data_IF_534182133564
#
_entry.id   IF_534182133564
#
_cell.length_a   1.000
_cell.length_b   1.000
_cell.length_c   1.000
_cell.angle_alpha   90.00
_cell.angle_beta   90.00
_cell.angle_gamma   90.00
#
_symmetry.space_group_name_H-M   'P 1'
#
loop_
_entity.id
_entity.type
_entity.pdbx_description
1 polymer ?
#
# COMPACT_ATOMS: atom_id res chain seq x y z
N UNK A 1 22.66 -6.88 -30.44
CA UNK A 1 21.38 -7.63 -29.80
C UNK A 1 20.96 -6.57 -28.54
N UNK A 2 19.97 -6.01 -28.94
CA UNK A 2 19.87 -5.07 -27.75
C UNK A 2 18.44 -5.41 -27.37
N UNK A 3 18.25 -5.88 -25.82
CA UNK A 3 17.12 -6.29 -25.49
C UNK A 3 15.71 -5.04 -25.26
N UNK A 4 14.94 -5.26 -26.23
CA UNK A 4 13.68 -4.28 -25.91
C UNK A 4 12.33 -4.74 -25.36
N UNK A 5 13.13 -6.08 -24.15
CA UNK A 5 11.68 -6.28 -23.28
C UNK A 5 12.22 -6.32 -22.03
N UNK A 6 13.68 -6.31 -22.18
CA UNK A 6 14.40 -6.80 -20.56
C UNK A 6 13.74 -5.34 -20.14
N UNK A 7 12.86 -4.89 -19.24
CA UNK A 7 12.56 -3.75 -18.56
C UNK A 7 13.51 -3.99 -16.90
N UNK A 8 14.47 -2.99 -16.87
CA UNK A 8 15.10 -3.40 -16.38
C UNK A 8 14.89 -2.81 -14.59
N UNK A 9 14.07 -3.91 -13.68
CA UNK A 9 13.72 -3.45 -12.58
C UNK A 9 15.26 -3.00 -11.80
N UNK A 10 14.88 -1.82 -11.34
CA UNK A 10 15.61 -1.03 -10.85
C UNK A 10 16.17 -1.94 -9.38
N UNK A 11 17.47 -1.75 -9.03
CA UNK A 11 17.37 -2.95 -8.02
C UNK A 11 17.84 -2.16 -6.29
N UNK A 12 16.95 -1.05 -6.35
CA UNK A 12 16.85 -0.07 -5.46
C UNK A 12 15.94 0.14 -5.17
N UNK A 13 15.41 0.22 -3.86
CA UNK A 13 14.36 0.36 -2.70
C UNK A 13 14.39 2.07 -2.47
N UNK A 14 13.54 2.79 -3.62
CA UNK A 14 14.09 4.26 -3.17
C UNK A 14 13.59 4.49 -1.72
N UNK A 15 14.21 5.36 -1.27
CA UNK A 15 13.89 5.84 0.18
C UNK A 15 12.24 6.75 0.57
N UNK A 16 11.86 6.90 0.02
CA UNK A 16 10.62 7.35 -0.21
C UNK A 16 9.55 6.35 0.05
N UNK A 17 9.52 5.45 -0.86
CA UNK A 17 8.41 4.18 -0.59
C UNK A 17 8.63 3.60 1.10
N UNK A 18 10.53 3.73 1.65
CA UNK A 18 10.42 3.00 2.66
C UNK A 18 10.21 4.24 3.63
N UNK A 19 10.17 5.38 3.52
CA UNK A 19 9.42 6.81 4.42
C UNK A 19 8.29 6.08 4.15
N UNK A 20 7.67 6.16 3.49
CA UNK A 20 6.32 5.86 3.43
C UNK A 20 5.49 4.48 3.99
N UNK A 21 6.01 3.55 3.84
CA UNK A 21 6.05 2.39 4.33
C UNK A 21 5.96 2.42 6.26
N UNK A 22 7.34 2.89 6.53
CA UNK A 22 7.68 2.89 7.88
C UNK A 22 6.68 3.48 8.83
N UNK A 23 6.32 4.84 8.34
CA UNK A 23 5.03 5.78 9.03
C UNK A 23 3.87 5.17 8.55
N UNK A 24 3.38 4.40 7.74
CA UNK A 24 1.98 4.04 7.85
C UNK A 24 1.58 3.06 8.80
N UNK A 25 2.51 1.94 9.16
CA UNK A 25 2.06 1.04 10.22
C UNK A 25 2.00 1.37 11.20
N UNK A 26 2.83 2.22 12.19
CA UNK A 26 2.76 3.41 13.29
C UNK A 26 1.70 3.67 12.95
N UNK A 27 1.00 4.44 12.07
CA UNK A 27 -0.60 4.62 11.88
C UNK A 27 -1.28 3.88 12.65
N UNK A 28 -1.72 2.89 11.35
CA UNK A 28 -2.43 1.87 11.49
C UNK A 28 -3.00 1.33 13.00
N UNK A 29 -1.54 0.97 13.53
CA UNK A 29 -1.19 0.81 14.73
C UNK A 29 -2.21 1.19 15.97
N UNK A 30 -1.76 2.61 15.91
CA UNK A 30 -2.49 4.17 16.75
C UNK A 30 -4.06 3.87 16.57
N UNK A 31 -4.78 3.88 15.09
CA UNK A 31 -5.88 3.48 15.12
C UNK A 31 -6.40 2.69 15.22
N UNK A 32 -5.76 1.44 14.91
CA UNK A 32 -6.36 -0.50 15.77
C UNK A 32 -5.72 -0.69 16.95
N UNK A 33 -5.29 -0.06 17.93
CA UNK A 33 -5.16 -0.07 19.05
C UNK A 33 -5.97 -0.52 19.65
N UNK A 34 -5.83 -1.47 20.91
CA UNK A 34 -7.05 -2.32 21.72
C UNK A 34 -7.07 -1.37 22.92
N UNK A 35 -5.81 0.03 23.19
CA UNK A 35 -5.98 1.09 24.59
C UNK A 35 -6.86 2.09 24.12
N UNK A 36 -8.30 1.89 24.44
CA UNK A 36 -9.18 3.22 24.61
C UNK A 36 -8.39 4.46 24.30
N UNK A 37 -7.22 4.53 25.83
CA UNK A 37 -6.50 5.28 25.66
C UNK A 37 -5.60 5.92 24.67
N UNK A 38 -5.17 5.17 24.10
CA UNK A 38 -4.05 5.63 22.78
C UNK A 38 -5.16 5.68 21.41
N UNK A 39 -6.38 4.86 21.28
CA UNK A 39 -7.38 5.16 20.16
C UNK A 39 -8.02 6.15 20.49
N UNK A 40 -8.40 6.73 21.84
CA UNK A 40 -8.70 8.34 21.62
C UNK A 40 -8.08 9.57 21.45
N UNK A 41 -6.49 9.41 22.00
CA UNK A 41 -5.74 10.31 21.61
C UNK A 41 -5.10 10.63 20.36
N UNK A 42 -5.10 9.04 19.34
CA UNK A 42 -4.66 9.21 18.17
C UNK A 42 -3.32 10.53 17.65
N UNK A 43 -2.49 10.49 18.56
CA UNK A 43 -1.36 11.18 18.26
C UNK A 43 -0.85 11.73 16.85
N UNK A 44 -0.95 12.39 16.42
CA UNK A 44 -0.52 12.93 14.97
C UNK A 44 1.08 12.92 14.57
N UNK A 45 0.82 11.77 13.73
CA UNK A 45 2.57 11.78 13.29
C UNK A 45 2.84 12.82 12.05
N UNK A 46 4.20 13.13 12.74
CA UNK A 46 5.30 14.35 12.12
C UNK A 46 5.41 13.74 10.59
N UNK A 47 4.76 14.03 9.48
CA UNK A 47 5.04 13.48 8.51
C UNK A 47 5.99 14.86 7.56
N UNK A 48 6.38 15.78 7.87
CA UNK A 48 6.65 16.32 6.85
C UNK A 48 5.66 17.40 6.38
N UNK A 49 5.91 18.18 5.14
CA UNK A 49 4.94 18.71 4.46
C UNK A 49 4.38 18.54 3.01
N UNK A 50 5.34 17.56 2.62
CA UNK A 50 4.55 17.24 1.30
C UNK A 50 3.69 16.21 0.97
N UNK A 51 3.92 15.39 2.00
CA UNK A 51 2.66 13.92 2.60
C UNK A 51 2.77 13.90 4.28
N UNK A 52 0.94 13.82 3.73
CA UNK A 52 0.25 13.40 5.26
C UNK A 52 0.24 11.73 5.12
N UNK A 53 0.63 11.22 6.60
CA UNK A 53 0.05 9.80 6.56
C UNK A 53 -1.01 9.50 6.81
N UNK A 54 -1.82 10.73 7.42
CA UNK A 54 -3.45 10.46 8.03
C UNK A 54 -4.08 10.15 6.75
N UNK A 55 -3.99 11.14 5.77
CA UNK A 55 -4.87 11.22 4.21
C UNK A 55 -4.47 9.95 3.05
N UNK A 56 -2.97 9.53 3.46
CA UNK A 56 -2.73 8.43 2.51
C UNK A 56 -2.94 7.69 2.95
N UNK A 57 -3.26 6.74 4.21
CA UNK A 57 -3.48 5.86 4.86
C UNK A 57 -4.65 5.70 4.32
N UNK A 58 -5.84 6.44 4.29
CA UNK A 58 -7.08 6.98 4.54
C UNK A 58 -7.70 6.25 3.29
N UNK A 59 -7.05 7.02 2.19
CA UNK A 59 -7.39 6.27 0.83
C UNK A 59 -6.86 5.08 0.40
N UNK A 60 -5.43 4.60 1.01
CA UNK A 60 -5.31 3.42 0.76
C UNK A 60 -6.45 2.34 1.27
N UNK A 61 -6.84 2.64 2.32
CA UNK A 61 -8.06 1.73 3.15
C UNK A 61 -9.30 2.10 1.93
N UNK A 62 -9.85 3.10 1.52
CA UNK A 62 -10.65 3.43 0.35
C UNK A 62 -10.07 2.37 -0.48
N UNK A 63 -9.37 2.54 -1.28
CA UNK A 63 -9.04 1.31 -2.22
C UNK A 63 -8.95 -0.04 -2.09
N UNK A 64 -8.32 -0.17 -0.66
CA UNK A 64 -8.28 -1.57 -0.42
C UNK A 64 -10.16 -2.15 -0.44
N UNK A 65 -11.10 -1.56 0.35
CA UNK A 65 -12.40 -1.66 0.37
C UNK A 65 -12.97 -1.87 -1.09
N UNK A 66 -12.54 -0.79 -1.87
CA UNK A 66 -12.79 -0.94 -3.52
C UNK A 66 -12.40 -2.02 -4.10
N UNK A 67 -11.23 -2.71 -3.82
CA UNK A 67 -10.84 -3.72 -4.32
C UNK A 67 -11.58 -5.00 -3.82
N UNK A 68 -12.09 -4.86 -2.42
CA UNK A 68 -12.75 -5.82 -1.56
C UNK A 68 -14.12 -6.18 -2.67
N UNK A 69 -14.66 -4.94 -2.88
CA UNK A 69 -15.68 -5.07 -3.57
C UNK A 69 -16.18 -5.26 -5.04
N UNK A 70 -15.08 -5.17 -5.91
CA UNK A 70 -15.08 -5.44 -6.75
C UNK A 70 -14.64 -7.26 -6.94
N UNK A 71 -13.52 -7.69 -6.12
CA UNK A 71 -13.10 -8.64 -6.33
C UNK A 71 -11.58 -9.20 -7.11
N UNK A 72 -11.57 -10.44 -7.51
CA UNK A 72 -10.73 -10.45 -8.04
C UNK A 72 -10.57 -10.36 -9.14
N UNK A 73 -9.86 -9.07 -9.89
CA UNK A 73 -9.66 -8.84 -11.24
C UNK A 73 -8.65 -10.00 -11.99
N UNK A 74 -8.90 -10.23 -13.37
CA UNK A 74 -8.09 -11.23 -13.63
C UNK A 74 -6.83 -10.96 -14.54
N UNK A 75 -5.78 -11.69 -13.51
CA UNK A 75 -4.26 -11.45 -14.39
C UNK A 75 -4.28 -12.37 -14.99
N UNK A 76 -3.85 -11.89 -16.53
CA UNK A 76 -3.41 -12.73 -17.52
C UNK A 76 -4.25 -13.99 -17.70
N UNK A 77 -3.77 -14.82 -18.05
CA UNK A 77 -4.41 -16.24 -17.98
C UNK A 77 -4.76 -17.38 -16.85
N UNK A 78 -5.46 -16.60 -15.96
CA UNK A 78 -5.21 -17.52 -14.65
C UNK A 78 -6.75 -17.82 -14.58
N UNK A 79 -7.25 -17.51 -15.75
CA UNK A 79 -8.78 -17.83 -15.06
C UNK A 79 -9.86 -17.48 -13.88
N UNK A 80 -11.10 -18.00 -13.92
CA UNK A 80 -11.62 -17.38 -12.01
C UNK A 80 -11.11 -19.05 -11.42
N UNK A 81 -11.34 -18.23 -10.34
CA UNK A 81 -10.75 -19.23 -9.10
C UNK A 81 -9.93 -19.74 -8.51
N UNK A 82 -8.49 -19.44 -8.73
CA UNK A 82 -7.75 -19.93 -7.90
C UNK A 82 -6.92 -19.08 -6.90
N UNK A 83 -6.72 -17.98 -6.78
CA UNK A 83 -6.23 -17.03 -5.65
C UNK A 83 -7.46 -16.50 -4.61
N UNK A 84 -7.15 -16.60 -3.58
CA UNK A 84 -7.73 -15.85 -2.41
C UNK A 84 -8.12 -14.80 -2.26
N UNK A 85 -9.07 -13.94 -2.41
CA UNK A 85 -8.89 -12.25 -2.11
C UNK A 85 -8.53 -12.43 -0.44
N UNK A 86 -7.88 -11.30 -0.84
CA UNK A 86 -7.61 -10.83 0.74
C UNK A 86 -8.16 -9.73 1.36
N UNK A 87 -9.40 -9.95 2.07
CA UNK A 87 -10.34 -9.07 2.68
C UNK A 87 -10.43 -8.01 3.94
N UNK A 88 -9.85 -6.89 3.73
CA UNK A 88 -9.67 -6.06 4.89
C UNK A 88 -10.58 -6.05 5.96
N UNK A 89 -12.09 -6.36 5.32
CA UNK A 89 -12.85 -6.70 6.84
C UNK A 89 -12.55 -7.77 7.68
N UNK A 90 -12.51 -9.14 6.78
CA UNK A 90 -11.78 -9.93 7.74
C UNK A 90 -10.71 -10.78 8.83
N UNK A 91 -9.61 -9.42 8.23
CA UNK A 91 -8.59 -9.93 8.43
C UNK A 91 -8.44 -9.27 10.55
N UNK A 92 -7.21 -9.42 10.72
CA UNK A 92 -6.58 -9.28 12.26
C UNK A 92 -6.31 -7.94 12.12
N UNK A 93 -5.75 -7.05 13.09
CA UNK A 93 -5.91 -5.82 13.09
C UNK A 93 -4.09 -5.64 12.51
N UNK A 94 -3.43 -6.81 13.58
CA UNK A 94 -1.42 -7.08 13.31
C UNK A 94 -1.84 -7.17 11.04
N UNK A 95 -2.08 -8.28 10.40
CA UNK A 95 -2.65 -8.26 9.17
C UNK A 95 -3.13 -7.57 8.40
N UNK A 96 -3.87 -6.63 8.93
CA UNK A 96 -4.42 -5.64 8.19
C UNK A 96 -3.33 -4.28 8.44
N UNK A 97 -2.51 -4.55 9.08
CA UNK A 97 -1.22 -3.12 8.89
C UNK A 97 -0.26 -3.68 7.90
N UNK A 98 0.19 -4.66 7.59
CA UNK A 98 0.71 -5.58 6.61
C UNK A 98 0.61 -5.39 5.20
N UNK A 99 -0.85 -5.39 5.01
CA UNK A 99 -1.68 -5.18 3.82
C UNK A 99 -1.86 -4.23 3.56
N UNK A 100 -2.20 -2.72 4.24
CA UNK A 100 -1.91 -1.77 3.97
C UNK A 100 -0.51 -0.86 3.31
N UNK A 101 0.05 -1.80 4.05
CA UNK A 101 1.99 -1.53 3.44
C UNK A 101 2.22 -2.09 2.47
N UNK A 102 1.74 -3.08 2.16
CA UNK A 102 1.99 -3.64 1.08
C UNK A 102 1.12 -2.97 0.01
N UNK A 103 0.38 -2.59 -0.17
CA UNK A 103 -0.89 -1.78 -1.21
C UNK A 103 0.23 -0.39 -1.47
N UNK A 104 0.34 0.13 -0.41
CA UNK A 104 1.56 1.81 -0.92
C UNK A 104 2.56 0.89 -1.23
N UNK A 105 3.25 0.13 -0.71
CA UNK A 105 4.43 -0.56 -1.33
C UNK A 105 4.16 -0.66 -3.06
N UNK A 106 3.10 -1.38 -3.63
CA UNK A 106 2.67 -1.61 -4.99
C UNK A 106 2.14 -0.24 -5.25
N UNK A 107 1.23 0.94 -5.41
CA UNK A 107 1.33 2.14 -5.63
C UNK A 107 2.30 3.04 -5.87
N UNK A 108 3.25 2.79 -4.75
CA UNK A 108 4.91 3.66 -5.19
C UNK A 108 5.79 3.15 -6.59
N UNK A 109 5.59 1.55 -6.26
CA UNK A 109 6.35 1.25 -7.12
C UNK A 109 5.56 1.16 -8.79
N UNK A 110 4.34 1.38 -8.76
CA UNK A 110 3.53 1.76 -10.12
C UNK A 110 3.65 3.35 -10.44
N UNK A 111 3.79 4.60 -9.65
CA UNK A 111 4.00 5.40 -9.83
C UNK A 111 5.37 5.92 -10.36
N UNK A 112 6.35 5.30 -9.89
CA UNK A 112 8.00 5.09 -9.82
C UNK A 112 7.90 4.31 -11.55
N UNK A 113 7.53 3.77 -11.74
CA UNK A 113 6.95 2.64 -13.40
C UNK A 113 6.86 4.00 -14.13
N UNK A 114 5.64 4.53 -14.31
CA UNK A 114 5.07 5.21 -14.71
C UNK A 114 5.76 6.97 -14.91
N UNK A 115 6.52 7.30 -13.65
CA UNK A 115 8.05 8.06 -14.25
C UNK A 115 8.79 7.66 -15.13
N UNK A 116 9.25 6.56 -14.65
CA UNK A 116 10.30 5.96 -15.32
C UNK A 116 10.15 6.31 -17.00
N UNK A 117 8.36 5.75 -17.37
CA UNK A 117 8.10 5.58 -18.90
C UNK A 117 8.06 6.89 -19.47
N UNK A 118 7.50 7.91 -18.52
CA UNK A 118 7.67 9.62 -19.17
C UNK A 118 8.90 10.01 -19.13
N UNK A 119 10.19 9.16 -19.10
CA UNK A 119 11.08 10.01 -18.97
C UNK A 119 11.87 9.57 -20.52
N UNK A 120 11.47 8.31 -20.80
CA UNK A 120 12.02 7.52 -21.97
C UNK A 120 11.23 8.07 -23.25
#
# INVERSE_FOLDING_TARGET
MYCRKAKLRFPLKSIVKEHKCGQSGPKTMLEDSEDPAVRSIQPKLGTGRKWKVDGSVKQEKEGLKIKEAIGLTQTGRKGLGSDGIKRLSKIENKEKSDLIIDEIKVIEDSKRMQKAVQQS
#
